data_IF_130649305219
#
_entry.id   IF_130649305219
#
_cell.length_a   1.000
_cell.length_b   1.000
_cell.length_c   1.000
_cell.angle_alpha   90.00
_cell.angle_beta   90.00
_cell.angle_gamma   90.00
#
_symmetry.space_group_name_H-M   'P 1'
#
loop_
_entity.id
_entity.type
_entity.pdbx_description
1 polymer ?
#
# COMPACT_ATOMS: atom_id res chain seq x y z
N UNK A 1 -14.65 -1.20 4.73
CA UNK A 1 -13.68 -2.65 3.89
C UNK A 1 -14.45 -3.90 3.68
N UNK A 2 -13.63 -4.72 3.21
CA UNK A 2 -14.31 -6.14 2.72
C UNK A 2 -12.92 -6.81 2.82
N UNK A 3 -12.80 -7.77 3.76
CA UNK A 3 -11.68 -8.89 3.73
C UNK A 3 -12.06 -10.01 3.42
N UNK A 4 -11.62 -11.01 2.39
CA UNK A 4 -12.20 -12.09 2.41
C UNK A 4 -11.19 -13.22 3.15
N UNK A 5 -9.87 -12.89 3.54
CA UNK A 5 -8.89 -13.90 4.37
C UNK A 5 -9.48 -14.09 5.58
N UNK A 6 -10.75 -12.59 5.66
CA UNK A 6 -10.96 -12.92 7.58
C UNK A 6 -12.05 -13.48 7.48
N UNK A 7 -13.29 -12.94 6.47
CA UNK A 7 -14.33 -13.62 6.10
C UNK A 7 -15.39 -13.37 4.86
N UNK A 8 -15.80 -13.98 4.43
CA UNK A 8 -16.60 -14.18 3.07
C UNK A 8 -17.56 -13.88 3.73
N UNK A 9 -18.07 -12.36 2.97
CA UNK A 9 -19.63 -12.25 3.05
C UNK A 9 -20.52 -12.35 2.36
N UNK A 10 -21.63 -12.58 2.26
CA UNK A 10 -23.14 -12.78 1.61
C UNK A 10 -23.13 -11.76 0.85
N UNK A 11 -22.56 -11.57 -0.82
CA UNK A 11 -22.75 -10.47 -1.38
C UNK A 11 -23.90 -10.22 -1.28
N UNK A 12 -24.76 -10.73 -1.31
CA UNK A 12 -26.45 -11.14 -2.45
C UNK A 12 -27.10 -9.98 -1.27
N UNK A 13 -27.07 -10.45 0.03
CA UNK A 13 -27.33 -10.16 1.41
C UNK A 13 -27.16 -8.38 1.83
N UNK A 14 -25.91 -8.17 1.39
CA UNK A 14 -25.28 -6.82 1.81
C UNK A 14 -26.23 -5.46 1.15
N UNK A 15 -25.92 -4.12 1.66
CA UNK A 15 -26.87 -3.17 1.48
C UNK A 15 -26.26 -2.76 -0.03
N UNK A 16 -26.70 -2.54 -1.24
CA UNK A 16 -26.16 -1.99 -2.69
C UNK A 16 -25.07 -0.89 -2.30
N UNK A 17 -23.80 -0.71 -2.67
CA UNK A 17 -23.01 0.26 -2.33
C UNK A 17 -23.22 1.15 -3.41
N UNK A 18 -22.87 2.53 -3.49
CA UNK A 18 -23.02 3.06 -4.57
C UNK A 18 -21.57 3.12 -5.89
N UNK A 19 -20.67 2.86 -5.08
CA UNK A 19 -19.54 2.31 -6.07
C UNK A 19 -18.89 1.27 -5.05
N UNK A 20 -17.90 0.03 -6.04
CA UNK A 20 -17.21 -0.81 -5.42
C UNK A 20 -15.85 -0.26 -6.03
N UNK A 21 -14.54 -0.22 -5.11
CA UNK A 21 -13.25 -0.30 -5.22
C UNK A 21 -13.20 -1.39 -4.92
N UNK A 22 -11.90 -2.00 -5.77
CA UNK A 22 -10.84 -3.67 -6.32
C UNK A 22 -9.90 -2.98 -6.12
N UNK A 23 -8.68 -3.23 -5.34
CA UNK A 23 -7.31 -3.18 -5.49
C UNK A 23 -7.18 -4.70 -5.29
N UNK A 24 -5.76 -5.59 -6.33
CA UNK A 24 -5.70 -6.70 -6.40
C UNK A 24 -3.73 -7.20 -6.86
N UNK A 25 -3.11 -7.93 -6.32
CA UNK A 25 -1.82 -8.26 -6.60
C UNK A 25 -2.59 -9.09 -7.97
N UNK A 26 -1.69 -9.30 -9.35
CA UNK A 26 -1.74 -10.26 -10.57
C UNK A 26 -2.32 -11.74 -9.66
N UNK A 27 -1.96 -12.74 -9.07
CA UNK A 27 -2.38 -13.73 -8.14
C UNK A 27 -3.63 -13.89 -8.00
N UNK A 28 -4.76 -12.47 -7.06
CA UNK A 28 -5.95 -12.14 -7.13
C UNK A 28 -6.60 -11.43 -8.16
N UNK A 29 -6.12 -11.12 -9.17
CA UNK A 29 -7.04 -10.89 -10.59
C UNK A 29 -8.51 -11.35 -10.63
N UNK A 30 -8.14 -12.86 -10.53
CA UNK A 30 -9.04 -13.73 -10.90
C UNK A 30 -10.24 -13.59 -10.14
N UNK A 31 -9.95 -13.87 -8.62
CA UNK A 31 -11.26 -13.72 -8.02
C UNK A 31 -11.33 -12.05 -8.14
N UNK A 32 -10.69 -11.45 -7.71
CA UNK A 32 -11.60 -9.60 -8.04
C UNK A 32 -12.22 -9.60 -9.18
N UNK A 33 -11.51 -9.86 -10.02
CA UNK A 33 -13.14 -10.26 -11.71
C UNK A 33 -14.63 -10.85 -10.86
N UNK A 34 -14.10 -12.09 -10.26
CA UNK A 34 -15.45 -12.31 -10.20
C UNK A 34 -16.25 -11.58 -8.56
N UNK A 35 -15.45 -11.04 -8.10
CA UNK A 35 -15.84 -10.05 -7.15
C UNK A 35 -16.49 -8.82 -7.76
N UNK A 36 -16.13 -8.51 -9.15
CA UNK A 36 -16.11 -7.41 -10.07
C UNK A 36 -17.70 -7.38 -10.70
N UNK A 37 -17.75 -9.01 -11.68
CA UNK A 37 -19.13 -9.34 -12.06
C UNK A 37 -20.25 -9.54 -11.32
N UNK A 38 -20.24 -9.95 -9.73
CA UNK A 38 -21.24 -9.98 -8.55
C UNK A 38 -22.05 -8.11 -9.05
N UNK A 39 -20.94 -7.23 -8.52
CA UNK A 39 -21.74 -5.78 -8.24
C UNK A 39 -22.09 -5.35 -9.91
N UNK A 40 -21.12 -5.67 -11.07
CA UNK A 40 -21.75 -5.23 -12.20
C UNK A 40 -22.79 -6.00 -12.56
N UNK A 41 -23.55 -7.02 -12.26
CA UNK A 41 -24.47 -7.76 -12.49
C UNK A 41 -25.96 -7.02 -12.00
N UNK A 42 -25.52 -6.30 -10.73
CA UNK A 42 -26.45 -5.55 -10.24
C UNK A 42 -26.69 -4.13 -10.23
N UNK A 43 -26.08 -3.41 -11.53
CA UNK A 43 -25.76 -1.95 -12.06
C UNK A 43 -25.24 -1.30 -11.13
N UNK A 44 -24.20 -1.91 -9.96
CA UNK A 44 -23.28 -1.08 -9.50
C UNK A 44 -21.65 -0.62 -10.30
N UNK A 45 -21.48 0.24 -10.28
CA UNK A 45 -20.01 0.87 -11.17
C UNK A 45 -19.04 0.22 -10.09
N UNK A 46 -17.84 -0.34 -11.04
CA UNK A 46 -16.73 -0.97 -10.50
C UNK A 46 -15.34 -0.42 -11.03
N UNK A 47 -14.98 0.27 -9.95
CA UNK A 47 -13.39 0.55 -9.96
C UNK A 47 -12.16 -0.14 -9.55
N UNK A 48 -11.03 -0.70 -10.83
CA UNK A 48 -10.38 -1.34 -9.80
C UNK A 48 -9.07 -0.62 -10.60
N UNK A 49 -8.05 -0.62 -8.69
CA UNK A 49 -6.69 -0.22 -9.18
C UNK A 49 -5.75 -1.12 -8.50
N UNK A 50 -4.39 -0.17 -8.38
CA UNK A 50 -3.64 -1.70 -8.00
C UNK A 50 -2.72 -1.97 -8.83
N UNK A 51 -1.62 -2.59 -8.55
CA UNK A 51 -0.36 -2.95 -9.51
C UNK A 51 -0.85 -4.05 -10.83
N UNK A 52 -1.92 -4.70 -10.66
CA UNK A 52 -2.67 -5.38 -11.35
C UNK A 52 -3.43 -5.18 -12.32
N UNK A 53 -4.28 -3.81 -12.06
CA UNK A 53 -5.01 -3.08 -12.80
C UNK A 53 -4.04 -2.55 -13.45
N UNK A 54 -3.13 -1.70 -12.90
CA UNK A 54 -1.91 -0.51 -14.48
C UNK A 54 -0.96 -1.14 -15.13
N UNK A 55 -0.92 -2.58 -14.80
CA UNK A 55 0.22 -3.08 -15.38
C UNK A 55 -0.30 -4.43 -16.49
N UNK A 56 -1.63 -4.90 -16.39
CA UNK A 56 -2.71 -5.07 -16.97
C UNK A 56 -4.20 -4.49 -17.73
N UNK A 57 -4.05 -3.65 -17.93
CA UNK A 57 -5.07 -2.69 -17.99
C UNK A 57 -6.04 -2.72 -19.06
N UNK A 58 -5.23 -3.49 -20.48
CA UNK A 58 -6.29 -4.22 -21.56
C UNK A 58 -7.08 -4.87 -20.51
N UNK A 59 -6.78 -5.44 -20.04
CA UNK A 59 -7.34 -7.45 -19.88
C UNK A 59 -8.52 -6.77 -18.47
N UNK A 60 -8.09 -6.06 -18.06
CA UNK A 60 -8.85 -5.52 -16.24
C UNK A 60 -10.22 -4.23 -16.85
N UNK A 61 -10.00 -3.60 -17.85
CA UNK A 61 -11.12 -2.89 -18.41
C UNK A 61 -12.03 -3.79 -18.99
N UNK A 62 -11.90 -4.80 -19.05
CA UNK A 62 -12.76 -5.31 -19.69
C UNK A 62 -13.61 -6.44 -19.00
N UNK A 63 -13.10 -6.25 -17.51
CA UNK A 63 -14.02 -6.62 -16.15
C UNK A 63 -14.50 -6.33 -15.40
N UNK A 64 -14.40 -4.79 -15.39
CA UNK A 64 -14.76 -3.67 -15.08
C UNK A 64 -14.86 -2.63 -15.46
N UNK A 65 -15.48 -1.30 -14.62
CA UNK A 65 -16.28 -0.42 -15.60
C UNK A 65 -15.21 0.86 -15.80
N UNK A 66 -14.10 0.93 -14.42
CA UNK A 66 -12.85 1.88 -14.63
C UNK A 66 -11.85 1.28 -13.86
N UNK A 67 -10.87 1.57 -14.35
CA UNK A 67 -9.47 1.26 -14.20
C UNK A 67 -8.90 2.40 -13.60
N UNK A 68 -7.98 2.13 -12.43
CA UNK A 68 -7.08 3.32 -12.08
C UNK A 68 -5.28 3.12 -12.40
N UNK A 69 -4.54 3.19 -13.18
CA UNK A 69 -3.46 3.42 -13.55
C UNK A 69 -2.74 3.89 -12.43
N UNK A 70 -1.64 3.76 -11.47
CA UNK A 70 -1.05 4.16 -10.92
C UNK A 70 -1.21 4.52 -9.69
N UNK A 71 -0.91 5.73 -8.78
CA UNK A 71 -1.98 5.75 -7.48
C UNK A 71 -3.07 6.57 -7.55
N UNK A 72 -3.99 5.98 -6.59
CA UNK A 72 -4.83 6.53 -7.14
C UNK A 72 -5.37 7.76 -6.32
N UNK A 73 -4.36 8.50 -5.47
CA UNK A 73 -4.70 9.16 -4.52
C UNK A 73 -5.14 10.65 -5.23
N UNK A 74 -4.65 10.82 -6.32
CA UNK A 74 -4.54 11.66 -7.39
C UNK A 74 -5.38 11.80 -7.92
N UNK A 75 -6.52 11.15 -8.29
CA UNK A 75 -7.62 10.88 -9.00
C UNK A 75 -9.02 10.41 -8.11
N UNK A 76 -8.64 9.78 -7.01
CA UNK A 76 -9.88 9.25 -6.08
C UNK A 76 -11.21 10.40 -6.58
N UNK A 77 -11.06 11.21 -6.18
CA UNK A 77 -11.75 12.38 -5.50
C UNK A 77 -12.93 12.41 -7.26
N UNK A 78 -11.98 12.91 -7.99
CA UNK A 78 -12.12 12.98 -9.44
C UNK A 78 -13.18 11.57 -9.66
N UNK A 79 -12.72 10.56 -9.36
CA UNK A 79 -13.58 9.33 -9.79
C UNK A 79 -15.00 9.38 -8.77
N UNK A 80 -15.29 10.06 -7.68
CA UNK A 80 -16.39 10.00 -6.75
C UNK A 80 -17.36 10.99 -7.46
N UNK A 81 -16.86 12.28 -8.04
CA UNK A 81 -17.42 12.98 -8.85
C UNK A 81 -17.94 12.60 -10.00
N UNK A 82 -17.26 11.97 -10.96
CA UNK A 82 -17.66 11.28 -11.86
C UNK A 82 -19.02 9.99 -11.76
N UNK A 83 -18.69 9.36 -10.46
CA UNK A 83 -19.85 8.69 -10.11
C UNK A 83 -20.97 8.70 -9.87
N UNK A 84 -20.87 10.02 -9.24
CA UNK A 84 -22.24 11.27 -8.73
C UNK A 84 -22.62 11.97 -10.09
N UNK A 85 -21.92 12.35 -11.26
CA UNK A 85 -22.94 12.59 -12.57
C UNK A 85 -23.35 11.34 -12.88
N UNK A 86 -22.54 10.00 -12.75
CA UNK A 86 -23.01 9.29 -13.95
C UNK A 86 -22.20 9.45 -15.11
N UNK A 87 -20.81 10.06 -15.22
CA UNK A 87 -19.78 10.33 -16.33
C UNK A 87 -18.67 9.63 -16.21
N UNK A 88 -18.79 8.13 -15.70
CA UNK A 88 -17.48 7.40 -15.01
C UNK A 88 -16.53 7.38 -16.29
N UNK A 89 -15.28 7.66 -16.16
CA UNK A 89 -13.91 7.14 -17.25
C UNK A 89 -14.33 5.83 -17.25
N UNK A 90 -13.52 5.34 -18.45
CA UNK A 90 -13.10 3.85 -18.26
C UNK A 90 -11.41 3.66 -17.81
N UNK A 91 -11.06 4.82 -18.01
CA UNK A 91 -9.38 4.79 -17.26
C UNK A 91 -8.65 6.42 -17.32
N UNK A 92 -8.75 6.02 -15.85
CA UNK A 92 -7.77 7.12 -14.85
C UNK A 92 -6.53 7.10 -14.94
N UNK A 93 -5.70 8.33 -14.78
CA UNK A 93 -4.04 7.76 -14.80
C UNK A 93 -3.92 8.85 -13.72
N UNK A 94 -3.23 8.07 -12.31
CA UNK A 94 -2.85 8.60 -11.21
C UNK A 94 -1.28 8.84 -11.34
N UNK A 95 -1.13 10.23 -10.89
CA UNK A 95 0.30 10.52 -10.60
C UNK A 95 0.82 10.21 -9.22
N UNK A 96 2.36 10.61 -9.52
CA UNK A 96 2.64 10.27 -8.08
C UNK A 96 2.52 11.11 -7.38
N UNK A 97 2.09 10.65 -5.88
CA UNK A 97 1.67 11.83 -4.95
C UNK A 97 2.75 11.96 -4.03
N UNK A 98 3.13 13.39 -3.82
CA UNK A 98 3.63 14.11 -2.40
C UNK A 98 3.68 13.16 -1.41
N UNK A 99 4.28 12.25 -0.97
CA UNK A 99 4.02 11.42 0.44
C UNK A 99 3.42 12.52 1.81
N UNK A 100 4.08 13.64 1.80
CA UNK A 100 2.89 14.48 2.60
C UNK A 100 1.77 14.50 2.50
N UNK A 101 0.87 14.50 1.38
CA UNK A 101 -0.31 14.36 1.28
C UNK A 101 -1.13 12.56 1.49
N UNK A 102 -0.22 11.75 1.62
CA UNK A 102 -0.80 10.57 1.64
C UNK A 102 -1.66 10.71 2.82
N UNK A 103 -3.05 10.35 3.19
CA UNK A 103 -3.97 10.65 4.43
C UNK A 103 -3.08 9.38 5.21
N UNK A 104 -3.94 9.34 6.52
CA UNK A 104 -3.64 8.51 7.67
C UNK A 104 -4.74 7.09 7.50
N UNK A 105 -3.80 5.93 6.88
CA UNK A 105 -4.66 4.64 6.75
C UNK A 105 -5.94 4.68 7.87
N UNK A 106 -7.06 4.30 7.51
CA UNK A 106 -8.26 3.91 8.49
C UNK A 106 -8.22 2.18 9.19
N UNK A 107 -7.07 2.14 9.77
CA UNK A 107 -6.96 0.53 10.79
C UNK A 107 -8.01 0.25 11.53
N UNK A 108 -8.70 1.21 11.77
CA UNK A 108 -9.59 1.13 12.44
C UNK A 108 -11.11 -0.17 11.49
N UNK A 109 -10.94 0.43 10.24
CA UNK A 109 -11.68 -0.35 9.35
C UNK A 109 -11.30 -1.85 8.88
N UNK A 110 -9.69 -2.36 9.58
CA UNK A 110 -9.60 -3.71 9.65
C UNK A 110 -9.93 -4.56 10.63
N UNK A 111 -10.09 -5.86 10.51
CA UNK A 111 -10.17 -6.88 11.19
C UNK A 111 -8.72 -7.32 12.42
N UNK A 112 -9.12 -7.34 13.59
CA UNK A 112 -8.66 -7.42 14.87
C UNK A 112 -8.28 -9.14 14.65
N UNK A 113 -8.24 -9.94 13.43
CA UNK A 113 -7.49 -11.23 13.71
C UNK A 113 -6.46 -11.35 13.00
N UNK A 114 -6.05 -10.01 12.49
CA UNK A 114 -4.12 -10.05 12.16
C UNK A 114 -3.49 -10.73 13.23
N UNK A 115 -2.36 -11.38 12.61
CA UNK A 115 -0.88 -11.22 13.57
C UNK A 115 0.03 -10.03 13.41
N UNK A 116 0.19 -9.84 12.40
CA UNK A 116 0.44 -8.40 11.68
C UNK A 116 -0.26 -7.43 11.46
N UNK A 117 0.03 -6.27 12.06
CA UNK A 117 -0.35 -5.00 11.23
C UNK A 117 0.70 -4.80 9.99
N UNK A 118 0.34 -4.02 9.26
CA UNK A 118 1.21 -3.57 7.90
C UNK A 118 0.65 -1.91 8.21
N UNK A 119 2.29 -1.22 7.74
CA UNK A 119 2.80 0.24 7.21
C UNK A 119 3.86 0.34 6.34
N UNK A 120 3.35 1.66 5.06
CA UNK A 120 4.59 1.62 4.42
C UNK A 120 4.67 3.22 4.73
N UNK A 121 6.29 3.04 4.76
CA UNK A 121 6.82 4.24 5.19
C UNK A 121 7.44 4.92 3.65
N UNK A 122 7.87 3.76 2.73
CA UNK A 122 8.27 4.56 1.65
C UNK A 122 7.65 4.23 0.31
N UNK A 123 7.82 5.00 -0.54
CA UNK A 123 7.48 4.09 -2.35
C UNK A 123 8.39 4.62 -3.20
N UNK A 124 8.67 3.70 -4.32
CA UNK A 124 9.61 3.41 -5.59
C UNK A 124 11.10 3.21 -4.94
N UNK A 125 11.79 2.35 -5.86
CA UNK A 125 12.76 2.06 -5.52
C UNK A 125 14.29 2.58 -6.65
N UNK A 126 15.19 3.06 -6.55
CA UNK A 126 16.24 3.36 -7.31
C UNK A 126 17.06 2.39 -7.89
N UNK A 127 17.20 1.36 -7.72
CA UNK A 127 17.76 0.50 -7.98
C UNK A 127 17.30 -0.80 -9.36
N UNK A 128 16.09 -0.41 -9.57
CA UNK A 128 15.77 -0.77 -11.21
C UNK A 128 16.23 -1.95 -11.86
N UNK A 129 15.96 -3.38 -10.68
CA UNK A 129 16.20 -4.71 -11.04
C UNK A 129 15.67 -5.04 -12.12
N UNK A 130 15.84 -5.30 -12.92
CA UNK A 130 15.74 -6.07 -14.70
C UNK A 130 14.26 -7.46 -13.97
N UNK A 131 14.24 -7.84 -12.81
CA UNK A 131 13.07 -8.48 -12.99
C UNK A 131 12.11 -7.98 -12.27
N UNK A 132 12.15 -7.12 -11.64
CA UNK A 132 11.43 -6.11 -10.53
C UNK A 132 10.35 -5.58 -11.20
N UNK A 133 9.10 -5.31 -10.50
CA UNK A 133 7.71 -4.54 -10.75
C UNK A 133 7.66 -2.86 -10.46
N UNK A 134 8.72 -2.89 -9.32
CA UNK A 134 8.55 -1.38 -8.52
C UNK A 134 8.71 -0.16 -9.24
N UNK A 135 9.98 -0.24 -9.87
CA UNK A 135 10.44 0.93 -10.55
C UNK A 135 9.65 0.81 -11.54
N UNK A 136 8.94 0.16 -12.07
CA UNK A 136 7.61 0.43 -13.36
C UNK A 136 6.42 0.97 -12.24
N UNK A 137 5.97 0.29 -11.12
CA UNK A 137 4.52 0.57 -10.78
C UNK A 137 4.46 1.53 -9.78
N UNK A 138 5.70 1.87 -8.55
CA UNK A 138 6.10 2.99 -7.98
C UNK A 138 7.20 3.76 -8.05
N UNK A 139 8.13 3.65 -9.30
CA UNK A 139 8.61 4.78 -10.08
C UNK A 139 10.23 4.39 -9.20
N UNK A 140 11.35 5.10 -9.84
CA UNK A 140 12.64 5.32 -9.64
C UNK A 140 13.12 5.97 -8.38
N UNK A 141 12.34 7.09 -8.03
CA UNK A 141 12.74 7.85 -7.06
C UNK A 141 12.43 7.02 -5.70
N UNK A 142 12.89 7.16 -4.54
CA UNK A 142 13.12 7.05 -3.73
C UNK A 142 11.92 8.05 -2.52
N UNK A 143 10.60 7.87 -2.26
CA UNK A 143 10.12 9.04 -2.27
C UNK A 143 9.51 7.99 -0.73
N UNK A 144 9.84 9.14 0.72
CA UNK A 144 9.25 8.98 2.10
C UNK A 144 8.46 9.41 2.34
N UNK A 145 7.54 9.03 3.66
CA UNK A 145 6.50 9.71 4.33
C UNK A 145 6.99 10.48 5.40
N UNK A 146 6.78 11.58 6.02
CA UNK A 146 7.60 12.69 6.91
C UNK A 146 6.87 11.40 8.47
N UNK A 147 8.65 11.30 9.10
CA UNK A 147 8.70 10.40 10.09
C UNK A 147 7.40 10.66 11.45
N UNK A 148 7.20 11.79 11.72
CA UNK A 148 5.83 12.33 12.77
C UNK A 148 5.00 11.35 11.94
N UNK A 149 4.00 11.31 10.40
CA UNK A 149 2.98 10.71 10.34
C UNK A 149 3.44 9.38 10.43
N UNK A 150 4.89 8.57 10.27
CA UNK A 150 4.64 6.70 10.56
C UNK A 150 4.36 6.84 11.94
N UNK A 151 5.12 7.72 12.84
CA UNK A 151 4.98 7.81 14.67
C UNK A 151 3.39 7.78 14.75
N UNK A 152 2.57 8.25 14.18
CA UNK A 152 1.20 8.75 14.04
C UNK A 152 0.52 7.38 14.19
N UNK A 153 0.55 6.91 12.92
CA UNK A 153 0.08 5.34 12.37
C UNK A 153 0.70 4.26 12.81
N UNK A 154 1.90 4.16 13.48
CA UNK A 154 2.51 3.19 14.30
C UNK A 154 1.59 3.54 15.79
N UNK A 155 1.02 4.27 16.18
CA UNK A 155 0.44 4.10 17.64
C UNK A 155 -1.01 3.98 17.40
N UNK A 156 -1.36 3.91 16.10
CA UNK A 156 -3.07 4.02 15.56
C UNK A 156 -3.11 1.86 15.37
N UNK A 157 -1.90 1.86 15.12
CA UNK A 157 -1.28 -0.15 14.26
C UNK A 157 -1.87 -1.01 16.08
N UNK A 158 -3.07 -1.64 16.02
CA UNK A 158 -3.10 -2.31 17.40
C UNK A 158 -2.30 -3.43 17.65
N UNK A 159 -1.99 -4.58 16.70
CA UNK A 159 -1.17 -5.61 16.38
C UNK A 159 0.58 -5.04 17.44
N UNK A 160 0.90 -6.16 17.87
CA UNK A 160 2.43 -6.04 18.56
C UNK A 160 3.57 -6.25 17.41
N UNK A 161 2.98 -6.84 16.05
CA UNK A 161 3.86 -7.01 15.27
C UNK A 161 3.51 -6.86 14.35
N UNK A 162 4.55 -5.49 13.40
CA UNK A 162 4.34 -4.65 11.99
C UNK A 162 5.22 -5.38 10.76
N UNK A 163 4.59 -5.25 10.15
CA UNK A 163 5.24 -5.77 8.62
C UNK A 163 5.30 -4.35 7.88
N UNK A 164 7.18 -3.53 7.48
CA UNK A 164 6.93 -2.32 6.88
C UNK A 164 7.26 -2.91 5.63
N UNK A 165 6.11 -2.62 4.77
CA UNK A 165 6.04 -3.14 3.57
C UNK A 165 6.88 -2.35 2.35
N UNK A 166 7.67 -1.68 2.90
CA UNK A 166 8.33 -1.17 1.79
C UNK A 166 9.06 -1.43 1.09
N UNK A 167 9.48 -1.43 -0.37
CA UNK A 167 10.14 -2.41 -0.90
C UNK A 167 11.71 -2.21 -0.58
N UNK A 168 12.42 -1.65 -0.59
CA UNK A 168 13.43 -0.47 0.28
C UNK A 168 13.20 0.51 1.44
N UNK A 169 13.48 -0.54 2.52
CA UNK A 169 12.74 0.27 4.04
C UNK A 169 14.23 1.38 3.98
N UNK A 170 15.84 1.08 3.45
CA UNK A 170 16.77 1.97 3.67
C UNK A 170 17.43 2.56 2.60
N UNK A 171 16.77 2.74 0.99
CA UNK A 171 17.28 3.26 -0.02
C UNK A 171 18.75 2.50 0.10
N UNK A 172 19.24 3.18 -0.96
CA UNK A 172 20.88 3.37 -1.20
C UNK A 172 22.02 3.97 -1.25
N UNK A 173 21.73 5.11 -0.87
CA UNK A 173 22.52 6.61 -0.77
C UNK A 173 22.78 6.73 0.65
N UNK A 174 23.89 7.69 0.82
CA UNK A 174 24.04 7.96 2.48
C UNK A 174 22.54 9.02 3.14
N UNK A 175 21.86 9.90 2.08
CA UNK A 175 21.00 10.48 2.79
C UNK A 175 19.71 9.69 2.89
N UNK A 176 19.10 8.59 2.14
CA UNK A 176 18.24 7.21 2.50
C UNK A 176 18.85 6.77 4.21
N UNK A 177 19.93 6.35 3.88
CA UNK A 177 19.99 5.71 5.33
C UNK A 177 20.12 6.47 6.75
N UNK A 178 20.30 7.90 6.41
CA UNK A 178 20.18 8.75 7.48
C UNK A 178 18.49 9.16 8.00
N UNK A 179 18.14 8.71 6.89
CA UNK A 179 16.57 9.03 6.60
C UNK A 179 16.29 7.55 8.07
N UNK A 180 16.09 6.26 7.67
CA UNK A 180 16.44 5.27 8.34
C UNK A 180 16.62 5.23 9.21
N UNK A 181 17.93 5.62 9.94
CA UNK A 181 18.26 5.71 10.99
C UNK A 181 17.01 7.06 12.10
N UNK A 182 16.95 8.20 11.38
CA UNK A 182 16.15 9.13 12.03
C UNK A 182 14.95 8.29 12.26
N UNK A 183 13.94 7.91 11.20
CA UNK A 183 13.18 6.63 11.74
C UNK A 183 13.16 5.98 12.66
N UNK A 184 14.09 5.27 13.03
CA UNK A 184 14.17 4.35 14.01
C UNK A 184 14.17 4.99 15.68
N UNK A 185 15.27 6.12 14.95
CA UNK A 185 15.41 6.98 16.39
C UNK A 185 14.37 7.45 17.04
N UNK A 186 13.14 7.95 15.94
CA UNK A 186 11.99 8.40 16.27
C UNK A 186 10.96 7.20 17.06
N UNK A 187 11.08 6.09 16.41
CA UNK A 187 10.39 5.40 16.74
C UNK A 187 10.80 4.25 18.79
N UNK A 188 11.89 4.73 18.60
CA UNK A 188 12.79 4.27 20.50
C UNK A 188 12.13 5.99 21.16
N UNK A 189 12.49 6.98 20.86
CA UNK A 189 12.15 8.35 21.47
C UNK A 189 10.85 8.08 21.25
N UNK A 190 9.55 7.61 20.78
CA UNK A 190 7.85 7.43 21.30
C UNK A 190 7.53 6.75 21.42
N UNK A 191 8.69 5.64 22.39
CA UNK A 191 8.40 4.30 23.38
C UNK A 191 7.44 3.30 23.11
N UNK A 192 7.15 3.10 21.19
CA UNK A 192 6.86 2.21 20.64
C UNK A 192 7.38 1.08 20.44
N UNK A 193 6.64 0.10 21.62
CA UNK A 193 7.57 -0.87 21.95
C UNK A 193 6.97 -2.65 20.87
N UNK A 194 6.20 -1.81 19.23
CA UNK A 194 5.98 -2.82 18.71
C UNK A 194 7.50 -3.69 18.27
N UNK A 195 7.35 -4.96 18.03
CA UNK A 195 8.56 -5.32 17.04
C UNK A 195 8.33 -5.22 15.38
N UNK A 196 8.92 -5.51 14.22
CA UNK A 196 8.76 -5.43 13.10
C UNK A 196 9.93 -6.27 12.16
N UNK A 197 9.30 -6.77 10.87
CA UNK A 197 10.36 -7.29 10.25
C UNK A 197 9.95 -6.23 8.97
N UNK A 198 10.37 -6.49 7.60
CA UNK A 198 10.93 -5.22 6.46
C UNK A 198 11.97 -5.47 5.29
N UNK A 199 11.41 -5.43 4.26
CA UNK A 199 12.36 -5.75 2.75
C UNK A 199 13.42 -4.67 2.84
N UNK A 200 14.94 -4.72 2.70
CA UNK A 200 16.04 -4.30 2.93
C UNK A 200 17.09 -4.78 1.71
N UNK A 201 18.11 -3.94 0.91
CA UNK A 201 18.85 -4.43 0.27
C UNK A 201 20.40 -4.74 1.05
N UNK A 202 21.53 -5.40 0.32
CA UNK A 202 22.44 -5.75 1.14
C UNK A 202 23.23 -4.90 1.07
N UNK A 203 23.30 -3.66 1.46
CA UNK A 203 23.93 -2.16 1.89
C UNK A 203 23.53 -2.16 3.41
N UNK A 204 22.32 -2.61 3.75
CA UNK A 204 22.16 -2.86 5.23
C UNK A 204 22.90 -3.18 6.12
N UNK A 205 23.86 -4.43 6.16
CA UNK A 205 24.57 -4.93 6.28
C UNK A 205 25.82 -4.00 6.63
N UNK A 206 26.25 -3.10 5.79
CA UNK A 206 27.41 -2.13 5.73
C UNK A 206 27.56 -1.01 6.78
N UNK A 207 26.32 -0.58 7.17
CA UNK A 207 26.64 0.15 8.74
C UNK A 207 25.64 0.01 10.23
N UNK A 208 27.15 -0.64 10.77
CA UNK A 208 26.48 -0.71 12.20
C UNK A 208 25.58 0.13 13.15
N UNK A 209 25.40 1.12 13.10
CA UNK A 209 24.98 2.32 13.77
C UNK A 209 23.59 2.27 13.33
N UNK A 210 23.54 1.78 11.53
CA UNK A 210 21.74 0.96 11.21
C UNK A 210 21.47 0.11 11.69
N UNK A 211 22.22 -0.18 12.04
CA UNK A 211 21.87 -2.33 12.50
C UNK A 211 21.61 -1.90 13.93
N UNK A 212 22.15 -1.48 14.84
CA UNK A 212 22.01 -1.56 16.64
C UNK A 212 20.72 -0.36 16.42
N UNK A 213 20.49 0.42 15.47
CA UNK A 213 18.75 1.56 16.15
C UNK A 213 17.91 0.46 15.08
N UNK A 214 18.15 -0.10 14.06
CA UNK A 214 16.95 -0.87 13.83
C UNK A 214 16.36 -1.87 15.13
N UNK A 215 17.53 -2.78 15.66
CA UNK A 215 17.48 -3.84 16.61
C UNK A 215 16.36 -2.89 17.69
N UNK A 216 17.24 -2.12 18.08
CA UNK A 216 16.50 -0.70 19.54
C UNK A 216 15.27 -0.90 19.08
N UNK A 217 14.87 -0.31 17.49
CA UNK A 217 13.88 0.53 17.32
C UNK A 217 12.80 -0.75 17.07
N UNK A 218 13.20 -2.16 17.91
CA UNK A 218 12.05 -3.23 17.58
C UNK A 218 12.47 -4.12 16.27
N UNK A 219 13.19 -4.35 15.20
CA UNK A 219 13.48 -5.34 14.28
C UNK A 219 13.76 -6.62 14.93
N UNK A 220 13.16 -7.51 14.42
CA UNK A 220 13.38 -8.81 14.52
C UNK A 220 13.86 -10.12 13.59
N UNK A 221 13.73 -9.26 12.08
CA UNK A 221 13.89 -9.68 11.08
C UNK A 221 14.19 -8.96 9.60
N UNK A 222 15.14 -9.21 8.90
CA UNK A 222 14.93 -8.43 7.44
C UNK A 222 14.91 -9.52 6.14
N UNK A 223 14.17 -9.46 5.39
CA UNK A 223 14.32 -10.14 3.61
C UNK A 223 15.12 -9.10 3.53
N UNK A 224 16.25 -10.14 2.72
CA UNK A 224 17.38 -9.08 1.81
C UNK A 224 17.13 -9.58 0.42
N UNK A 225 17.14 -8.62 -0.77
CA UNK A 225 17.02 -9.03 -2.07
C UNK A 225 18.17 -8.06 -2.66
#
# INVERSE_FOLDING_TARGET
IIDENCNIPDYTSMPMPDLVGITAFTSQANRAYKIASKFRNRGVPVVMGGIHATMCSEETIKKVDAVVKGEGESVWAQILEDVQHKSLKQIYTGSFTKMDNIPLPRHDLLSNSYYFGSIQTTRGCPLNCHFCSVSTFNGMTYRYRPIEKIIQELKLIKEKYILIVDDNLIGINKKHIERAKNLFRAIIKSNIRKKWIGQVTINFADDDELLKLAAKSGCTGVYIG
#
